data_IF_383706524364
#
_entry.id   IF_383706524364
#
_cell.length_a   1.000
_cell.length_b   1.000
_cell.length_c   1.000
_cell.angle_alpha   90.00
_cell.angle_beta   90.00
_cell.angle_gamma   90.00
#
_symmetry.space_group_name_H-M   'P 1'
#
loop_
_entity.id
_entity.type
_entity.pdbx_description
1 polymer ?
#
# COMPACT_ATOMS: atom_id res chain seq x y z
N UNK A 1 13.36 15.72 16.28
CA UNK A 1 13.78 15.81 14.70
C UNK A 1 12.66 14.59 13.74
N UNK A 2 11.78 15.09 13.29
CA UNK A 2 10.54 14.47 13.00
C UNK A 2 10.92 13.02 11.97
N UNK A 3 10.72 12.22 12.65
CA UNK A 3 11.11 10.73 11.74
C UNK A 3 9.87 10.68 10.78
N UNK A 4 9.67 10.19 9.60
CA UNK A 4 8.74 10.23 8.34
C UNK A 4 8.84 8.68 7.87
N UNK A 5 7.38 8.57 7.80
CA UNK A 5 7.33 7.78 7.18
C UNK A 5 7.82 7.05 6.07
N UNK A 6 8.76 5.89 5.77
CA UNK A 6 9.14 5.42 4.38
C UNK A 6 7.67 5.41 3.73
N UNK A 7 7.09 5.70 2.39
CA UNK A 7 6.47 4.68 1.88
C UNK A 7 7.31 3.41 0.94
N UNK A 8 6.55 2.40 0.82
CA UNK A 8 7.37 1.31 0.02
C UNK A 8 6.45 1.03 -1.26
N UNK A 9 5.30 1.12 -0.77
CA UNK A 9 4.41 0.65 -1.87
C UNK A 9 3.18 0.95 -2.04
N UNK A 10 2.53 1.87 -3.12
CA UNK A 10 1.12 2.43 -3.72
C UNK A 10 0.01 1.41 -4.56
N UNK A 11 -0.89 0.86 -3.89
CA UNK A 11 -1.53 -0.21 -4.95
C UNK A 11 -2.73 0.47 -4.68
N UNK A 12 -3.89 0.19 -6.14
CA UNK A 12 -5.30 0.78 -6.00
C UNK A 12 -5.68 -0.32 -6.63
N UNK A 13 -6.89 -1.04 -5.63
CA UNK A 13 -7.61 -2.14 -5.98
C UNK A 13 -8.88 -1.86 -6.43
N UNK A 14 -9.24 -1.97 -7.41
CA UNK A 14 -10.84 -2.17 -8.40
C UNK A 14 -11.58 -3.18 -8.26
N UNK A 15 -12.88 -2.93 -7.31
CA UNK A 15 -14.04 -4.49 -7.79
C UNK A 15 -14.66 -3.91 -8.20
N UNK A 16 -15.36 -5.29 -9.13
CA UNK A 16 -16.17 -4.99 -10.45
C UNK A 16 -17.14 -6.58 -10.17
N UNK A 17 -17.91 -6.51 -10.41
CA UNK A 17 -18.98 -7.83 -10.49
C UNK A 17 -18.57 -8.37 -11.88
N UNK A 18 -18.31 -9.72 -12.03
CA UNK A 18 -18.33 -10.61 -12.75
C UNK A 18 -16.96 -10.18 -13.22
N UNK A 19 -16.06 -10.38 -12.82
CA UNK A 19 -14.60 -9.82 -13.86
C UNK A 19 -13.89 -10.99 -13.28
N UNK A 20 -13.59 -11.65 -15.14
CA UNK A 20 -12.89 -12.54 -15.05
C UNK A 20 -11.42 -12.61 -15.60
N UNK A 21 -10.74 -13.38 -14.74
CA UNK A 21 -9.07 -12.92 -14.13
C UNK A 21 -8.61 -12.97 -15.46
N UNK A 22 -9.16 -14.33 -16.44
CA UNK A 22 -8.25 -14.40 -17.63
C UNK A 22 -8.21 -13.23 -18.71
N UNK A 23 -9.17 -12.98 -19.01
CA UNK A 23 -9.94 -11.32 -19.86
C UNK A 23 -8.62 -10.57 -19.61
N UNK A 24 -7.88 -10.67 -18.16
CA UNK A 24 -7.27 -9.50 -18.36
C UNK A 24 -5.42 -9.76 -18.28
N UNK A 25 -4.74 -10.33 -19.67
CA UNK A 25 -3.87 -10.91 -20.03
C UNK A 25 -3.00 -9.89 -20.15
N UNK A 26 -1.47 -10.54 -20.70
CA UNK A 26 -0.52 -9.14 -20.55
C UNK A 26 -0.55 -8.76 -22.36
N UNK A 27 -1.14 -9.97 -23.29
CA UNK A 27 -2.39 -9.25 -24.78
C UNK A 27 -3.23 -8.72 -24.62
N UNK A 28 -3.98 -8.67 -23.97
CA UNK A 28 -5.28 -7.52 -23.77
C UNK A 28 -4.56 -6.35 -23.52
N UNK A 29 -3.65 -6.24 -22.19
CA UNK A 29 -3.35 -5.33 -21.46
C UNK A 29 -2.63 -4.37 -22.42
N UNK A 30 -1.67 -4.94 -23.65
CA UNK A 30 -0.73 -3.90 -24.67
C UNK A 30 -1.95 -3.90 -25.95
N UNK A 31 -2.45 -4.83 -26.22
CA UNK A 31 -3.12 -4.49 -27.46
C UNK A 31 -4.34 -3.45 -27.00
N UNK A 32 -4.72 -3.15 -26.09
CA UNK A 32 -5.93 -2.17 -25.24
C UNK A 32 -4.91 -0.84 -24.73
N UNK A 33 -3.63 -0.21 -25.11
CA UNK A 33 -2.78 0.69 -24.75
C UNK A 33 -2.89 0.82 -23.08
N UNK A 34 -3.05 -0.08 -22.53
CA UNK A 34 -3.30 0.51 -20.84
C UNK A 34 -2.08 -0.02 -20.53
N UNK A 35 -0.74 -0.67 -20.69
CA UNK A 35 0.27 -0.66 -20.47
C UNK A 35 1.04 -0.57 -21.77
N UNK A 36 2.57 -0.23 -21.94
CA UNK A 36 3.23 0.01 -23.38
C UNK A 36 3.71 -1.17 -23.64
N UNK A 37 3.67 -1.11 -25.03
CA UNK A 37 4.18 -2.36 -25.74
C UNK A 37 5.89 -3.27 -25.36
N UNK A 38 6.73 -2.28 -24.72
CA UNK A 38 8.00 -2.44 -24.64
C UNK A 38 7.99 -3.13 -22.95
N UNK A 39 7.15 -3.02 -22.36
CA UNK A 39 6.87 -3.67 -21.04
C UNK A 39 7.50 -5.05 -21.12
N UNK A 40 8.33 -5.23 -20.42
CA UNK A 40 8.89 -6.65 -20.20
C UNK A 40 8.29 -7.46 -18.76
N UNK A 41 7.98 -8.42 -18.89
CA UNK A 41 7.89 -9.32 -17.57
C UNK A 41 9.06 -9.62 -16.65
N UNK A 42 9.37 -8.87 -15.05
CA UNK A 42 10.45 -9.33 -14.45
C UNK A 42 10.12 -10.82 -14.59
N UNK A 43 9.24 -11.38 -14.60
CA UNK A 43 9.31 -13.46 -14.27
C UNK A 43 8.15 -13.69 -15.32
N UNK A 44 7.63 -15.06 -15.37
CA UNK A 44 6.59 -15.95 -16.09
C UNK A 44 5.57 -15.63 -15.44
N UNK A 45 4.64 -15.01 -16.36
CA UNK A 45 3.05 -14.77 -15.79
C UNK A 45 2.43 -16.04 -15.13
N UNK A 46 1.99 -15.55 -14.28
CA UNK A 46 1.26 -16.73 -13.47
C UNK A 46 -0.63 -16.56 -13.71
N UNK A 47 -1.06 -17.54 -14.73
CA UNK A 47 -2.35 -17.87 -14.83
C UNK A 47 -3.24 -18.84 -14.25
N UNK A 48 -4.37 -19.00 -13.61
CA UNK A 48 -5.20 -20.04 -13.22
C UNK A 48 -6.92 -19.52 -13.41
N UNK A 49 -7.37 -20.16 -13.05
CA UNK A 49 -8.52 -19.91 -13.39
C UNK A 49 -9.41 -19.21 -12.47
N UNK A 50 -8.09 -18.57 -11.44
CA UNK A 50 -9.51 -17.56 -10.38
C UNK A 50 -7.66 -16.79 -9.99
N UNK A 51 -6.85 -16.41 -10.89
CA UNK A 51 -5.69 -16.09 -10.69
C UNK A 51 -5.37 -15.29 -11.81
N UNK A 52 -4.88 -14.01 -11.86
CA UNK A 52 -3.65 -13.54 -13.29
C UNK A 52 -2.89 -12.39 -12.95
N UNK A 53 -1.67 -12.62 -12.71
CA UNK A 53 -0.41 -12.04 -12.15
C UNK A 53 0.28 -12.14 -13.23
N UNK A 54 0.86 -10.53 -13.34
CA UNK A 54 1.70 -9.98 -14.05
C UNK A 54 2.33 -9.57 -13.30
N UNK A 55 4.26 -9.24 -13.50
CA UNK A 55 4.80 -8.32 -12.43
C UNK A 55 5.76 -8.23 -14.03
N UNK A 56 6.29 -7.08 -13.61
CA UNK A 56 7.12 -5.78 -15.02
C UNK A 56 8.10 -5.41 -13.90
N UNK A 57 9.26 -5.71 -15.03
CA UNK A 57 10.71 -5.35 -14.51
C UNK A 57 10.86 -4.24 -14.09
N UNK A 58 9.54 -2.35 -14.05
CA UNK A 58 9.55 -1.32 -14.67
C UNK A 58 9.20 -1.82 -12.62
N UNK A 59 8.91 -2.74 -11.68
CA UNK A 59 8.09 -1.92 -10.34
C UNK A 59 7.24 -2.33 -10.40
N UNK A 60 5.71 -2.59 -11.08
CA UNK A 60 4.90 -2.65 -11.66
C UNK A 60 4.18 -4.29 -11.42
N UNK A 61 3.29 -4.32 -10.98
CA UNK A 61 2.31 -5.65 -10.65
C UNK A 61 1.25 -5.12 -11.03
N UNK A 62 0.30 -5.86 -11.97
CA UNK A 62 -0.81 -6.23 -12.05
C UNK A 62 -1.39 -7.50 -11.74
N UNK A 63 -2.38 -7.92 -10.04
CA UNK A 63 -2.73 -9.16 -10.39
C UNK A 63 -4.73 -8.65 -10.18
N UNK A 64 -5.55 -9.41 -10.85
CA UNK A 64 -6.86 -9.98 -11.20
C UNK A 64 -6.97 -11.15 -10.36
N UNK A 65 -7.77 -11.15 -9.65
CA UNK A 65 -8.83 -12.50 -9.01
C UNK A 65 -9.86 -12.07 -9.69
N UNK A 66 -10.98 -12.88 -9.16
CA UNK A 66 -12.86 -12.82 -9.49
C UNK A 66 -12.60 -11.53 -8.28
N UNK A 67 -13.54 -10.51 -9.31
CA UNK A 67 -14.34 -9.12 -8.71
C UNK A 67 -13.34 -8.67 -8.18
N UNK A 68 -12.37 -8.82 -8.73
CA UNK A 68 -10.78 -7.52 -8.35
C UNK A 68 -9.97 -7.63 -9.21
N UNK A 69 -9.36 -6.29 -9.24
CA UNK A 69 -8.17 -6.16 -10.19
C UNK A 69 -7.45 -5.30 -9.04
N UNK A 70 -5.96 -5.27 -8.89
CA UNK A 70 -5.45 -4.35 -8.25
C UNK A 70 -4.31 -4.24 -9.00
N UNK A 71 -3.62 -2.94 -9.67
CA UNK A 71 -2.57 -1.94 -9.66
C UNK A 71 -1.47 -1.85 -9.00
N UNK A 72 -0.47 -2.08 -8.67
CA UNK A 72 0.51 -1.95 -7.62
C UNK A 72 1.94 -2.01 -8.23
N UNK A 73 2.68 -0.77 -7.32
CA UNK A 73 3.87 0.06 -7.85
C UNK A 73 4.64 -0.21 -6.05
N UNK A 74 5.61 -1.11 -6.30
CA UNK A 74 6.96 -0.72 -5.63
C UNK A 74 7.44 0.61 -5.42
N UNK A 75 7.40 1.08 -4.52
CA UNK A 75 7.81 2.77 -4.73
C UNK A 75 9.22 2.53 -3.82
N UNK A 76 10.70 2.68 -4.95
CA UNK A 76 11.79 3.00 -4.33
C UNK A 76 11.92 4.55 -4.51
N UNK A 77 13.43 4.91 -3.74
CA UNK A 77 13.01 6.46 -2.88
C UNK A 77 13.58 7.01 -4.26
N UNK A 78 13.73 6.96 -5.50
CA UNK A 78 13.21 7.88 -6.92
C UNK A 78 11.89 8.22 -7.65
N UNK A 79 11.06 9.01 -6.43
CA UNK A 79 10.13 9.92 -6.95
C UNK A 79 8.55 8.83 -6.94
N UNK A 80 7.77 9.09 -6.41
CA UNK A 80 6.72 9.00 -5.99
C UNK A 80 5.30 9.73 -6.76
N UNK A 81 6.16 10.84 -8.17
CA UNK A 81 5.58 11.55 -8.61
C UNK A 81 5.02 10.64 -10.16
N UNK A 82 5.93 9.82 -10.50
CA UNK A 82 5.15 8.72 -11.53
C UNK A 82 3.46 8.48 -11.55
N UNK A 83 2.66 8.98 -11.77
CA UNK A 83 0.99 8.72 -11.73
C UNK A 83 0.61 7.55 -12.21
N UNK A 84 1.51 6.41 -12.70
CA UNK A 84 1.69 5.35 -13.68
C UNK A 84 0.40 4.29 -13.08
N UNK A 85 0.63 3.83 -12.14
CA UNK A 85 -0.83 2.71 -11.49
C UNK A 85 -2.22 3.89 -11.88
N UNK A 86 -2.22 4.74 -11.48
CA UNK A 86 -3.61 5.23 -11.32
C UNK A 86 -3.83 5.75 -12.98
N UNK A 87 -3.14 5.94 -13.94
CA UNK A 87 -3.36 5.96 -15.39
C UNK A 87 -3.77 4.61 -16.09
N UNK A 88 -2.83 3.61 -15.40
CA UNK A 88 -3.33 1.83 -15.82
C UNK A 88 -4.54 1.97 -15.17
N UNK A 89 -5.27 2.30 -13.83
CA UNK A 89 -6.46 2.38 -13.74
C UNK A 89 -7.52 2.78 -14.38
N UNK A 90 -7.16 4.10 -14.68
CA UNK A 90 -7.79 4.91 -15.28
C UNK A 90 -7.98 4.17 -16.61
N UNK A 91 -7.10 4.23 -17.66
CA UNK A 91 -7.14 3.47 -18.99
C UNK A 91 -7.65 1.92 -19.29
N UNK A 92 -7.74 1.28 -17.91
CA UNK A 92 -8.75 -0.10 -17.58
C UNK A 92 -10.03 0.41 -17.54
N UNK A 93 -10.53 0.92 -17.11
CA UNK A 93 -12.03 1.78 -16.98
C UNK A 93 -12.51 1.95 -18.43
N UNK A 94 -11.59 2.85 -18.89
CA UNK A 94 -12.01 3.45 -20.08
C UNK A 94 -11.79 1.95 -21.56
N UNK A 95 -11.33 1.28 -21.17
CA UNK A 95 -11.01 0.15 -22.11
C UNK A 95 -12.59 -0.94 -21.60
N UNK A 96 -13.00 -0.95 -20.21
CA UNK A 96 -13.86 -2.44 -20.05
C UNK A 96 -15.23 -1.27 -19.44
N UNK A 97 -15.61 -0.18 -20.00
CA UNK A 97 -16.59 0.56 -19.54
C UNK A 97 -17.98 -0.29 -18.94
N UNK A 98 -18.61 -0.93 -19.37
CA UNK A 98 -19.67 -1.59 -19.30
C UNK A 98 -19.56 -2.86 -18.14
N UNK A 99 -18.20 -3.09 -17.37
CA UNK A 99 -17.98 -3.49 -15.87
C UNK A 99 -18.88 -3.27 -14.94
N UNK A 100 -19.57 -3.55 -14.28
CA UNK A 100 -20.36 -3.43 -12.88
C UNK A 100 -19.17 -3.08 -11.55
N UNK A 101 -18.70 -2.32 -11.92
CA UNK A 101 -17.81 -1.29 -10.68
C UNK A 101 -18.62 -1.32 -9.68
N UNK A 102 -18.13 -1.65 -8.22
CA UNK A 102 -18.46 -1.29 -6.89
C UNK A 102 -17.28 -0.84 -6.17
N UNK A 103 -16.26 -1.28 -5.90
CA UNK A 103 -15.67 0.24 -4.84
C UNK A 103 -14.37 0.20 -5.79
N UNK A 104 -13.65 1.25 -4.99
CA UNK A 104 -12.12 1.22 -5.35
C UNK A 104 -11.16 1.54 -4.07
N UNK A 105 -10.21 0.93 -3.55
CA UNK A 105 -8.94 0.87 -2.80
C UNK A 105 -7.85 1.43 -3.07
N UNK A 106 -7.50 2.58 -2.30
CA UNK A 106 -6.13 3.16 -2.82
C UNK A 106 -5.21 2.98 -1.28
N UNK A 107 -4.30 1.95 -1.81
CA UNK A 107 -3.68 1.30 -0.68
C UNK A 107 -2.10 1.41 -0.38
N UNK A 108 -1.62 2.80 0.08
CA UNK A 108 -0.51 2.98 0.44
C UNK A 108 0.24 2.07 1.80
N UNK A 109 1.67 1.35 1.66
CA UNK A 109 1.92 0.92 2.52
C UNK A 109 3.18 1.74 2.94
N UNK A 110 3.76 1.56 3.89
CA UNK A 110 4.73 2.19 4.40
C UNK A 110 5.66 1.57 6.02
N UNK A 111 6.38 2.35 6.12
CA UNK A 111 7.37 1.71 7.53
C UNK A 111 8.21 2.77 8.06
N UNK A 112 8.76 2.46 9.08
CA UNK A 112 9.81 2.90 9.47
C UNK A 112 10.50 1.86 10.65
N UNK A 113 11.93 1.97 10.66
CA UNK A 113 12.62 1.20 10.94
C UNK A 113 13.59 1.64 12.57
N UNK A 114 14.13 0.29 12.87
CA UNK A 114 14.39 0.38 14.46
C UNK A 114 15.99 0.03 14.34
N UNK A 115 17.17 0.46 15.17
CA UNK A 115 18.16 0.17 15.68
C UNK A 115 18.23 -1.47 16.21
N UNK A 116 17.39 -1.14 17.82
CA UNK A 116 17.57 -1.88 18.02
C UNK A 116 16.53 -3.11 17.83
N UNK A 117 16.94 -4.10 18.51
CA UNK A 117 16.01 -5.61 17.77
C UNK A 117 14.70 -5.71 18.55
N UNK A 118 14.40 -4.67 19.63
CA UNK A 118 12.72 -4.92 20.28
C UNK A 118 12.44 -3.30 19.93
N UNK A 119 13.03 -2.90 19.15
CA UNK A 119 12.52 -1.40 18.66
C UNK A 119 11.13 -0.89 18.19
N UNK A 120 10.69 -1.78 17.09
CA UNK A 120 9.59 -1.95 16.85
C UNK A 120 8.60 -2.34 17.70
N UNK A 121 8.59 -3.74 18.76
CA UNK A 121 8.32 -4.38 19.88
C UNK A 121 7.73 -2.82 21.04
N UNK A 122 8.74 -2.07 21.33
CA UNK A 122 8.68 -1.36 22.25
C UNK A 122 7.97 -0.25 21.63
N UNK A 123 8.32 0.68 20.49
CA UNK A 123 6.89 1.16 20.16
C UNK A 123 5.50 1.04 20.09
N UNK A 124 5.22 -0.15 19.28
CA UNK A 124 4.25 -0.65 19.42
C UNK A 124 3.36 -0.82 21.13
N UNK A 125 4.23 -1.64 22.07
CA UNK A 125 3.39 -1.77 22.88
C UNK A 125 4.07 -0.39 24.14
N UNK A 126 4.84 0.10 23.80
CA UNK A 126 5.42 1.67 25.47
C UNK A 126 4.41 2.57 24.42
N UNK A 127 4.32 3.15 23.16
CA UNK A 127 3.73 4.76 22.98
C UNK A 127 2.72 4.14 21.99
N UNK A 128 1.75 3.30 21.64
CA UNK A 128 0.66 3.53 21.27
C UNK A 128 -0.57 2.63 22.15
N UNK A 129 -0.01 1.80 22.86
CA UNK A 129 -0.78 0.63 24.12
C UNK A 129 -0.54 1.57 25.19
N UNK A 130 -1.39 1.56 26.40
CA UNK A 130 -1.27 1.58 27.75
C UNK A 130 -0.57 0.75 28.15
N UNK A 131 0.01 1.14 29.54
CA UNK A 131 0.40 -0.08 29.82
C UNK A 131 -0.95 -1.22 30.80
N UNK A 132 -0.08 -2.46 31.45
CA UNK A 132 -0.56 -3.23 32.00
C UNK A 132 -0.03 -4.72 32.12
N UNK A 133 -0.26 -5.37 33.00
CA UNK A 133 0.21 -6.48 33.32
C UNK A 133 0.08 -7.59 32.25
N UNK A 134 -0.78 -7.65 31.13
CA UNK A 134 -0.99 -8.56 29.99
C UNK A 134 0.49 -8.11 29.02
N UNK A 135 1.08 -7.05 29.30
CA UNK A 135 2.36 -6.61 28.28
C UNK A 135 3.43 -8.20 28.59
N UNK A 136 3.48 -8.72 29.76
CA UNK A 136 4.52 -9.56 29.69
C UNK A 136 3.73 -10.53 30.60
N UNK A 137 2.51 -11.12 30.10
CA UNK A 137 1.65 -12.49 30.10
C UNK A 137 2.53 -13.28 29.57
N UNK A 138 2.92 -14.15 30.01
CA UNK A 138 3.79 -15.58 29.18
C UNK A 138 4.97 -16.02 29.68
N UNK A 139 5.67 -16.58 28.28
CA UNK A 139 7.28 -16.68 28.30
C UNK A 139 7.85 -15.71 27.52
N UNK A 140 6.83 -14.98 26.53
CA UNK A 140 7.75 -14.07 25.51
C UNK A 140 6.64 -12.97 25.55
N UNK A 141 7.16 -11.54 25.64
CA UNK A 141 6.65 -10.22 25.24
C UNK A 141 5.75 -10.78 23.85
N UNK A 142 4.39 -10.07 24.58
CA UNK A 142 2.94 -10.25 23.91
C UNK A 142 3.43 -9.71 22.74
N UNK A 143 3.02 -9.92 21.52
CA UNK A 143 3.10 -9.25 20.10
C UNK A 143 1.96 -8.49 19.70
N UNK A 144 1.78 -7.44 19.45
CA UNK A 144 0.51 -6.29 19.48
C UNK A 144 0.31 -5.77 17.79
N UNK A 145 -1.09 -6.10 17.27
CA UNK A 145 -1.36 -5.65 15.87
C UNK A 145 -2.21 -4.50 16.25
N UNK A 146 -2.85 -3.14 16.00
CA UNK A 146 -3.51 -2.03 15.91
C UNK A 146 -3.88 -1.82 14.96
N UNK A 147 -5.31 -1.89 14.72
CA UNK A 147 -6.52 -1.68 13.71
C UNK A 147 -7.48 -1.07 14.20
N UNK A 148 -7.56 0.64 12.92
CA UNK A 148 -8.05 1.53 12.93
C UNK A 148 -8.83 1.75 11.89
N UNK A 149 -10.36 2.15 12.23
CA UNK A 149 -10.99 2.54 10.88
C UNK A 149 -11.58 3.96 11.56
N UNK A 150 -11.40 5.02 10.47
CA UNK A 150 -11.71 6.18 10.13
C UNK A 150 -12.85 6.88 9.34
N UNK A 151 -14.04 6.93 9.38
CA UNK A 151 -15.30 7.49 8.98
C UNK A 151 -14.50 9.07 8.42
N UNK A 152 -14.45 9.15 7.10
CA UNK A 152 -14.05 10.23 6.82
C UNK A 152 -15.15 10.49 5.89
N UNK A 153 -15.16 11.97 5.09
CA UNK A 153 -16.04 12.19 4.60
C UNK A 153 -16.93 11.55 3.38
N UNK A 154 -16.23 11.45 2.53
CA UNK A 154 -16.70 10.65 1.14
C UNK A 154 -15.97 8.52 1.29
N UNK A 155 -15.59 8.47 1.98
CA UNK A 155 -14.87 7.18 2.69
C UNK A 155 -14.22 6.87 4.10
N UNK A 156 -13.82 5.46 3.98
CA UNK A 156 -13.65 4.55 5.39
C UNK A 156 -11.90 4.78 4.80
N UNK A 157 -11.32 5.34 5.80
CA UNK A 157 -9.91 4.96 5.98
C UNK A 157 -9.70 3.88 7.05
N UNK A 158 -9.22 2.17 6.77
CA UNK A 158 -8.39 1.57 7.44
C UNK A 158 -7.25 1.60 7.78
N UNK A 159 -6.82 1.55 8.64
CA UNK A 159 -5.09 1.77 9.16
C UNK A 159 -4.98 0.65 9.80
N UNK A 160 -3.68 -0.57 9.70
CA UNK A 160 -3.37 -1.16 10.30
C UNK A 160 -1.78 -0.99 10.37
N UNK A 161 -1.45 -1.19 11.64
CA UNK A 161 0.03 -0.95 12.26
C UNK A 161 0.33 -2.35 12.62
N UNK A 162 1.44 -2.97 12.58
CA UNK A 162 2.07 -4.06 13.11
C UNK A 162 3.58 -4.00 13.12
N UNK A 163 4.28 -4.82 14.23
CA UNK A 163 5.46 -5.05 14.05
C UNK A 163 5.67 -6.00 13.48
N UNK A 164 7.34 -5.69 12.79
CA UNK A 164 7.94 -6.84 11.62
C UNK A 164 9.31 -6.87 11.25
N UNK A 165 9.88 -7.66 10.55
CA UNK A 165 10.94 -7.28 10.05
C UNK A 165 11.21 -6.92 8.54
N UNK A 166 11.81 -6.06 8.47
CA UNK A 166 11.84 -5.11 6.90
C UNK A 166 13.33 -6.12 6.58
N UNK A 167 13.22 -7.03 5.07
CA UNK A 167 14.92 -7.83 4.34
C UNK A 167 15.09 -6.39 4.17
N UNK A 168 16.46 -6.21 4.28
CA UNK A 168 17.07 -5.52 3.48
C UNK A 168 17.88 -5.99 2.08
N UNK A 169 18.53 -6.93 2.78
CA UNK A 169 19.46 -8.15 1.93
C UNK A 169 19.04 -9.37 2.45
N UNK A 170 19.25 -10.27 1.78
CA UNK A 170 19.00 -12.00 2.00
C UNK A 170 19.34 -12.46 3.75
N UNK A 171 20.64 -11.30 3.80
CA UNK A 171 21.10 -11.42 5.42
C UNK A 171 20.73 -10.92 6.64
N UNK A 172 20.34 -9.54 5.89
CA UNK A 172 20.14 -8.34 6.75
C UNK A 172 18.45 -7.93 6.73
N UNK A 173 18.20 -8.22 8.09
CA UNK A 173 16.65 -7.26 8.55
C UNK A 173 16.68 -6.52 9.75
N UNK A 174 15.96 -5.60 9.59
CA UNK A 174 15.61 -4.29 10.83
C UNK A 174 14.31 -4.89 11.20
N UNK A 175 14.39 -4.33 12.99
CA UNK A 175 12.71 -4.36 12.82
C UNK A 175 12.03 -3.18 12.49
N UNK A 176 10.94 -3.38 11.96
CA UNK A 176 10.16 -2.34 11.58
C UNK A 176 8.69 -2.12 12.03
N UNK A 177 8.18 -0.62 12.28
CA UNK A 177 6.71 -0.88 12.29
C UNK A 177 6.14 -0.16 11.14
N UNK A 178 5.21 -1.42 10.41
CA UNK A 178 4.82 -1.44 9.21
C UNK A 178 3.06 -0.89 9.45
N UNK A 179 3.51 0.15 8.68
CA UNK A 179 2.06 0.88 8.43
C UNK A 179 1.28 0.22 7.19
N UNK A 180 -0.07 -0.18 7.14
CA UNK A 180 -0.71 -0.32 5.92
C UNK A 180 -2.21 0.12 5.79
N UNK A 181 -2.31 1.42 4.81
CA UNK A 181 -3.81 1.89 4.80
C UNK A 181 -4.52 1.68 2.98
N UNK A 182 -5.46 1.84 3.79
CA UNK A 182 -6.37 1.09 3.05
C UNK A 182 -7.71 2.52 2.85
N UNK A 183 -7.74 3.30 2.36
CA UNK A 183 -8.81 4.57 1.71
C UNK A 183 -9.86 3.17 0.76
N UNK A 184 -11.27 3.30 1.51
CA UNK A 184 -12.38 2.71 1.08
C UNK A 184 -13.40 3.47 0.38
N UNK A 185 -13.33 3.56 -1.34
CA UNK A 185 -14.43 4.20 -1.66
C UNK A 185 -15.45 3.71 -2.52
N UNK A 186 -16.39 3.88 -1.98
CA UNK A 186 -17.91 2.96 -2.80
C UNK A 186 -18.20 3.77 -3.93
N UNK A 187 -18.67 3.39 -4.93
CA UNK A 187 -18.77 3.83 -6.14
C UNK A 187 -20.55 3.86 -6.31
N UNK A 188 -20.74 5.24 -5.60
CA UNK A 188 -22.14 5.57 -5.61
C UNK A 188 -22.52 6.56 -7.15
N UNK A 189 -23.19 5.54 -8.16
CA UNK A 189 -24.12 5.88 -9.60
C UNK A 189 -24.90 4.81 -9.73
N UNK A 190 -26.25 5.47 -10.22
CA UNK A 190 -27.06 4.36 -11.00
C UNK A 190 -27.08 4.20 -11.66
N UNK A 191 -26.61 4.82 -12.32
CA UNK A 191 -26.36 5.16 -14.06
C UNK A 191 -24.77 4.67 -14.67
N UNK A 192 -24.33 3.98 -15.49
CA UNK A 192 -22.80 3.60 -15.75
C UNK A 192 -21.98 4.65 -15.75
N UNK A 193 -22.39 6.12 -16.87
CA UNK A 193 -22.11 7.18 -16.72
C UNK A 193 -21.53 7.46 -15.10
N UNK A 194 -22.36 7.59 -14.48
CA UNK A 194 -22.29 8.21 -12.86
C UNK A 194 -20.92 7.51 -12.50
N UNK A 195 -20.94 6.05 -12.34
CA UNK A 195 -20.17 5.19 -12.31
C UNK A 195 -18.62 5.67 -12.25
N UNK A 196 -18.54 5.70 -13.90
CA UNK A 196 -17.45 5.79 -14.39
C UNK A 196 -16.85 7.42 -14.06
N UNK A 197 -17.82 8.35 -13.65
CA UNK A 197 -17.23 9.67 -13.48
C UNK A 197 -16.84 9.33 -11.86
N UNK A 198 -17.30 9.22 -11.25
CA UNK A 198 -17.14 8.81 -9.88
C UNK A 198 -15.58 7.71 -9.79
N UNK A 199 -15.52 6.86 -10.45
CA UNK A 199 -14.18 6.30 -10.82
C UNK A 199 -13.09 7.15 -10.97
N UNK A 200 -13.19 7.74 -12.11
CA UNK A 200 -11.87 9.05 -12.54
C UNK A 200 -11.81 10.10 -11.45
N UNK A 201 -12.80 10.12 -10.93
CA UNK A 201 -12.61 11.91 -9.73
C UNK A 201 -11.66 10.80 -8.63
N UNK A 202 -12.15 9.53 -8.09
CA UNK A 202 -11.30 9.03 -7.13
C UNK A 202 -10.03 8.95 -7.38
N UNK A 203 -9.16 8.28 -8.99
CA UNK A 203 -8.12 7.84 -9.41
C UNK A 203 -7.97 9.24 -10.13
N UNK A 204 -8.18 10.57 -10.21
CA UNK A 204 -7.33 11.73 -10.20
C UNK A 204 -6.95 11.98 -8.87
N UNK A 205 -7.42 12.09 -7.86
CA UNK A 205 -7.43 12.46 -6.13
C UNK A 205 -6.39 11.53 -5.79
N UNK A 206 -6.00 10.05 -5.79
CA UNK A 206 -5.37 9.67 -5.19
C UNK A 206 -4.41 10.14 -4.45
N UNK A 207 -3.89 11.08 -4.76
CA UNK A 207 -2.77 11.36 -4.28
C UNK A 207 -2.91 12.25 -2.97
N UNK A 208 -4.26 13.20 -2.68
CA UNK A 208 -4.46 13.46 -1.57
C UNK A 208 -4.29 12.49 -0.36
N UNK A 209 -5.03 11.17 -0.81
CA UNK A 209 -5.20 10.27 -0.26
C UNK A 209 -3.93 9.57 0.62
N UNK A 210 -2.59 9.46 -0.01
CA UNK A 210 -1.14 9.19 0.03
C UNK A 210 -0.95 10.43 1.10
N UNK A 211 -0.93 11.99 0.54
CA UNK A 211 -1.08 12.68 1.28
C UNK A 211 -1.45 13.00 3.17
N UNK A 212 -2.87 12.50 3.02
CA UNK A 212 -3.88 12.01 4.49
C UNK A 212 -2.89 10.70 5.13
N UNK A 213 -2.39 10.17 4.24
CA UNK A 213 -1.96 8.82 4.93
C UNK A 213 -0.25 9.23 5.52
N UNK A 214 0.20 9.78 4.84
CA UNK A 214 1.55 10.36 5.45
C UNK A 214 1.50 11.46 6.56
N UNK A 215 0.07 12.34 6.50
CA UNK A 215 0.43 13.01 7.48
C UNK A 215 -0.18 12.50 9.18
N UNK A 216 -1.24 11.75 8.52
CA UNK A 216 -1.65 10.63 9.94
C UNK A 216 -0.36 10.28 10.47
N UNK A 217 0.30 9.46 9.99
CA UNK A 217 1.42 9.07 10.14
C UNK A 217 2.55 9.70 11.54
N UNK A 218 2.94 10.72 10.24
CA UNK A 218 4.04 11.41 10.81
C UNK A 218 3.28 12.57 12.18
N UNK A 219 2.18 13.00 11.71
CA UNK A 219 1.68 14.33 13.00
C UNK A 219 0.74 13.31 14.04
N UNK A 220 0.16 11.90 13.99
CA UNK A 220 -0.11 11.97 15.01
C UNK A 220 0.11 10.53 15.78
N UNK A 221 0.73 9.43 14.63
CA UNK A 221 1.86 8.76 14.94
C UNK A 221 3.39 8.73 15.81
N UNK A 222 4.12 9.47 14.94
CA UNK A 222 5.53 9.56 14.54
C UNK A 222 6.04 10.62 15.56
N UNK A 223 5.44 11.73 15.57
CA UNK A 223 5.51 12.77 16.27
C UNK A 223 6.24 13.35 17.32
N UNK A 224 7.00 13.41 17.91
CA UNK A 224 7.95 13.59 19.23
C UNK A 224 7.37 13.52 20.29
N UNK A 225 6.41 13.89 20.31
CA UNK A 225 5.52 14.04 21.80
C UNK A 225 5.49 12.56 22.63
N UNK A 226 6.59 11.79 22.25
CA UNK A 226 6.77 10.76 23.00
C UNK A 226 8.53 10.49 22.47
N UNK A 227 9.20 11.24 23.88
CA UNK A 227 10.63 10.66 23.37
C UNK A 227 11.27 9.43 23.53
N UNK A 228 11.57 8.88 22.57
CA UNK A 228 12.20 8.44 22.32
C UNK A 228 13.60 8.23 21.84
N UNK A 229 15.01 8.10 21.88
CA UNK A 229 16.40 8.23 21.51
C UNK A 229 17.12 7.60 20.22
N UNK A 230 15.96 6.63 20.36
CA UNK A 230 16.60 5.25 19.34
C UNK A 230 16.27 4.81 17.86
N UNK A 231 15.83 5.62 17.28
CA UNK A 231 15.62 6.06 15.87
C UNK A 231 16.47 6.45 14.80
N UNK A 232 16.71 5.85 13.81
CA UNK A 232 17.37 5.91 12.90
C UNK A 232 17.43 7.32 11.84
N UNK A 233 17.31 8.40 10.85
CA UNK A 233 17.25 8.56 9.95
C UNK A 233 18.03 8.18 8.87
N UNK A 234 17.55 7.68 7.50
CA UNK A 234 17.52 7.18 6.36
C UNK A 234 18.50 8.16 5.77
N UNK A 235 19.74 7.94 5.50
CA UNK A 235 20.48 8.68 4.54
C UNK A 235 22.05 9.04 5.39
N UNK A 236 22.75 8.33 5.97
CA UNK A 236 24.14 8.59 6.79
C UNK A 236 24.57 7.04 6.15
N UNK A 237 25.88 7.26 5.46
CA UNK A 237 26.89 6.70 5.31
C UNK A 237 27.19 5.73 6.59
N UNK A 238 27.40 4.61 6.62
CA UNK A 238 27.75 3.57 7.38
C UNK A 238 28.74 3.53 6.99
N UNK A 239 29.94 4.14 7.56
CA UNK A 239 31.51 3.86 6.95
C UNK A 239 31.78 2.77 8.07
N UNK A 240 32.46 1.32 7.58
CA UNK A 240 33.03 0.65 8.16
C UNK A 240 34.33 0.46 8.67
N UNK A 241 33.95 0.84 10.40
CA UNK A 241 34.85 1.20 11.62
C UNK A 241 36.05 0.07 10.87
N UNK A 242 37.20 0.35 10.92
CA UNK A 242 38.02 -0.61 10.97
C UNK A 242 38.53 -1.46 12.10
#
# INVERSE_FOLDING_TARGET
MNKTVQIQELAIAITAKDLNPNAVNLDFLKYSNIISSDWELARPAVQTKSLTQLVFQNGIAIVTQPNRIVFAEAIDQKDIQQKIISQLAAKFIEKLPNIQYQAVGINPKGFVTFTESNGAANYVLKNLLASGEWREFGKTPVKAAIQLAYTLEDYILNLTINEGLLKISAEKSLPAVLFSGNFNYNIVGNHQQERLQDLHRILQNWNKNLETYQQLINDKFLSDRFEDKNLIPFGISISPSI
#
